data_IF_998009004049
#
_entry.id   IF_998009004049
#
_cell.length_a   1.000
_cell.length_b   1.000
_cell.length_c   1.000
_cell.angle_alpha   90.00
_cell.angle_beta   90.00
_cell.angle_gamma   90.00
#
_symmetry.space_group_name_H-M   'P 1'
#
loop_
_entity.id
_entity.type
_entity.pdbx_description
1 polymer ?
#
# COMPACT_ATOMS: atom_id res chain seq x y z
N UNK A 1 -49.40 44.46 4.46
CA UNK A 1 -47.89 44.20 5.05
C UNK A 1 -47.64 42.79 4.77
N UNK A 2 -46.78 42.18 3.70
CA UNK A 2 -46.52 40.89 3.77
C UNK A 2 -45.84 40.45 2.79
N UNK A 3 -44.72 41.66 2.48
CA UNK A 3 -43.21 41.55 1.85
C UNK A 3 -42.04 41.38 3.25
N UNK A 4 -42.44 41.66 4.09
CA UNK A 4 -41.29 41.72 5.37
C UNK A 4 -41.04 40.35 5.93
N UNK A 5 -42.21 39.40 5.71
CA UNK A 5 -41.95 37.83 6.17
C UNK A 5 -41.62 36.84 5.05
N UNK A 6 -41.47 37.51 3.82
CA UNK A 6 -40.93 36.12 2.55
C UNK A 6 -39.23 37.25 2.19
N UNK A 7 -39.25 38.31 2.40
CA UNK A 7 -37.88 39.37 2.83
C UNK A 7 -36.83 38.11 4.03
N UNK A 8 -37.62 38.03 4.67
CA UNK A 8 -36.93 37.01 5.84
C UNK A 8 -36.83 35.61 5.80
N UNK A 9 -37.66 35.16 5.18
CA UNK A 9 -37.55 33.50 4.88
C UNK A 9 -36.72 33.35 3.61
N UNK A 10 -36.50 34.07 2.41
CA UNK A 10 -35.46 34.40 1.68
C UNK A 10 -33.98 34.41 2.34
N UNK A 11 -33.98 35.41 3.03
CA UNK A 11 -32.60 35.80 3.59
C UNK A 11 -32.23 34.88 4.85
N UNK A 12 -33.46 34.10 5.22
CA UNK A 12 -33.23 32.94 6.20
C UNK A 12 -32.54 31.16 5.49
N UNK A 13 -33.37 31.40 4.25
CA UNK A 13 -32.82 29.87 3.56
C UNK A 13 -31.62 30.28 2.94
N UNK A 14 -30.95 31.65 2.18
CA UNK A 14 -29.81 31.59 1.83
C UNK A 14 -28.36 31.58 2.99
N UNK A 15 -29.35 32.05 4.27
CA UNK A 15 -28.19 31.86 5.35
C UNK A 15 -27.86 30.35 5.67
N UNK A 16 -29.06 29.27 5.32
CA UNK A 16 -28.88 27.99 5.71
C UNK A 16 -27.71 27.73 5.00
N UNK A 17 -28.79 27.71 3.48
CA UNK A 17 -27.84 27.18 2.03
C UNK A 17 -26.19 27.76 2.37
N UNK A 18 -25.35 28.36 2.84
CA UNK A 18 -24.28 29.34 2.67
C UNK A 18 -23.82 28.81 4.04
N UNK A 19 -24.16 27.81 5.06
CA UNK A 19 -23.72 27.46 6.23
C UNK A 19 -23.48 25.54 5.66
N UNK A 20 -24.82 25.46 5.40
CA UNK A 20 -24.56 23.81 4.30
C UNK A 20 -23.42 24.12 3.37
N UNK A 21 -23.14 24.19 2.52
CA UNK A 21 -22.60 24.71 1.39
C UNK A 21 -20.84 24.83 2.24
N UNK A 22 -20.78 25.44 2.92
CA UNK A 22 -19.62 26.28 3.84
C UNK A 22 -19.31 24.76 4.87
N UNK A 23 -20.29 24.14 5.55
CA UNK A 23 -19.57 22.66 6.04
C UNK A 23 -19.32 21.73 4.84
N UNK A 24 -19.79 21.34 4.25
CA UNK A 24 -19.58 20.12 3.36
C UNK A 24 -18.39 20.55 2.44
N UNK A 25 -17.90 22.07 2.07
CA UNK A 25 -16.43 22.47 1.84
C UNK A 25 -15.91 21.91 2.90
N UNK A 26 -15.51 22.14 3.83
CA UNK A 26 -14.86 22.05 4.88
C UNK A 26 -14.45 20.66 5.07
N UNK A 27 -15.50 20.31 5.18
CA UNK A 27 -15.54 18.31 5.48
C UNK A 27 -14.94 17.70 4.39
N UNK A 28 -15.43 18.30 3.09
CA UNK A 28 -14.21 17.88 2.16
C UNK A 28 -13.04 17.62 1.55
N UNK A 29 -12.59 19.04 2.24
CA UNK A 29 -11.08 20.14 2.24
C UNK A 29 -10.30 18.94 3.25
N UNK A 30 -10.96 18.85 3.87
CA UNK A 30 -10.25 17.39 5.27
C UNK A 30 -10.16 16.38 4.85
N UNK A 31 -11.23 15.66 4.47
CA UNK A 31 -10.68 14.55 3.64
C UNK A 31 -9.59 13.78 2.33
N UNK A 32 -9.50 15.09 1.40
CA UNK A 32 -9.16 15.81 0.51
C UNK A 32 -7.23 16.03 1.07
N UNK A 33 -7.07 16.23 1.96
CA UNK A 33 -5.97 16.52 3.15
C UNK A 33 -5.67 15.21 3.92
N UNK A 34 -6.40 14.40 3.75
CA UNK A 34 -6.24 13.18 4.57
C UNK A 34 -6.09 12.28 3.35
N UNK A 35 -6.96 11.93 2.08
CA UNK A 35 -6.17 11.28 1.02
C UNK A 35 -4.74 11.57 0.81
N UNK A 36 -4.51 12.86 0.17
CA UNK A 36 -3.39 13.41 -0.10
C UNK A 36 -1.91 12.73 0.59
N UNK A 37 -1.93 12.62 2.37
CA UNK A 37 -1.52 12.35 3.69
C UNK A 37 -1.15 10.39 3.39
N UNK A 38 -2.15 10.09 2.57
CA UNK A 38 -2.65 8.83 2.68
C UNK A 38 -1.76 8.26 1.16
N UNK A 39 -1.92 8.90 0.11
CA UNK A 39 -1.55 8.51 -0.94
C UNK A 39 0.36 9.13 -0.69
N UNK A 40 0.51 9.93 -0.55
CA UNK A 40 2.01 10.21 0.08
C UNK A 40 2.56 9.16 0.62
N UNK A 41 1.97 8.47 1.91
CA UNK A 41 2.32 7.32 3.12
C UNK A 41 2.89 5.91 1.92
N UNK A 42 1.63 5.98 1.19
CA UNK A 42 1.64 4.53 -0.08
C UNK A 42 2.88 4.49 -0.59
N UNK A 43 3.31 6.28 -0.97
CA UNK A 43 4.49 5.91 -2.23
C UNK A 43 5.78 6.04 -1.16
N UNK A 44 6.09 6.13 0.06
CA UNK A 44 7.31 6.18 0.86
C UNK A 44 6.83 4.67 1.05
N UNK A 45 5.94 3.78 1.08
CA UNK A 45 5.86 2.64 1.79
C UNK A 45 6.42 2.15 0.42
N UNK A 46 6.39 1.93 -1.03
CA UNK A 46 7.11 1.39 -2.13
C UNK A 46 8.46 1.10 -1.67
N UNK A 47 8.91 2.21 -0.88
CA UNK A 47 10.51 1.92 -0.42
C UNK A 47 10.91 0.94 0.31
N UNK A 48 9.64 0.61 1.15
CA UNK A 48 10.00 -0.43 2.29
C UNK A 48 10.02 -1.46 1.90
N UNK A 49 9.26 -1.61 1.14
CA UNK A 49 8.68 -2.80 -0.17
C UNK A 49 10.32 -2.99 -0.84
N UNK A 50 10.26 -2.30 -1.39
CA UNK A 50 11.62 -2.56 -2.38
C UNK A 50 13.26 -3.66 -1.88
N UNK A 51 13.42 -2.20 -0.76
CA UNK A 51 14.01 -3.30 0.12
C UNK A 51 13.88 -4.53 1.15
N UNK A 52 12.72 -4.79 1.46
CA UNK A 52 12.40 -6.31 1.62
C UNK A 52 12.68 -7.47 0.49
N UNK A 53 11.94 -7.08 -0.77
CA UNK A 53 12.58 -7.31 -1.93
C UNK A 53 13.60 -7.90 -2.17
N UNK A 54 14.19 -6.68 -2.00
CA UNK A 54 15.84 -7.08 -2.49
C UNK A 54 16.57 -8.09 -1.56
N UNK A 55 15.84 -8.17 -0.17
CA UNK A 55 16.65 -9.27 0.60
C UNK A 55 16.31 -10.44 -0.10
N UNK A 56 15.06 -10.71 0.02
CA UNK A 56 14.52 -12.05 -0.75
C UNK A 56 15.13 -12.47 -1.97
N UNK A 57 14.87 -11.67 -2.97
CA UNK A 57 15.50 -11.58 -3.68
C UNK A 57 17.53 -12.08 -3.57
N UNK A 58 17.94 -11.93 -2.80
CA UNK A 58 19.29 -12.12 -2.16
C UNK A 58 19.08 -13.78 -1.92
N UNK A 59 17.93 -14.05 -1.33
CA UNK A 59 17.87 -15.37 -0.82
C UNK A 59 17.45 -16.27 -1.38
N UNK A 60 16.89 -15.84 -2.77
CA UNK A 60 16.69 -16.64 -3.86
C UNK A 60 17.80 -17.01 -4.86
N UNK A 61 18.80 -16.29 -4.92
CA UNK A 61 20.33 -16.26 -5.22
C UNK A 61 20.82 -17.31 -4.94
N UNK A 62 20.90 -17.05 -3.28
CA UNK A 62 21.67 -18.06 -2.38
C UNK A 62 21.10 -19.48 -2.53
N UNK A 63 19.96 -19.65 -2.61
CA UNK A 63 19.17 -21.13 -2.77
C UNK A 63 19.69 -21.48 -3.98
N UNK A 64 19.05 -20.55 -4.84
CA UNK A 64 18.95 -21.10 -6.52
C UNK A 64 17.95 -22.39 -6.82
N UNK A 65 18.03 -23.20 -6.56
CA UNK A 65 17.41 -24.44 -6.37
C UNK A 65 15.75 -24.73 -6.27
N UNK A 66 14.95 -24.57 -6.84
CA UNK A 66 13.19 -24.83 -6.39
C UNK A 66 13.17 -25.74 -5.28
N UNK A 67 13.79 -27.01 -5.20
CA UNK A 67 13.79 -27.93 -4.04
C UNK A 67 14.08 -27.56 -3.10
N UNK A 68 15.27 -26.28 -2.81
CA UNK A 68 15.42 -25.69 -1.39
C UNK A 68 14.70 -24.69 -1.66
N UNK A 69 13.97 -23.57 -2.36
CA UNK A 69 13.17 -22.99 -2.16
C UNK A 69 11.95 -23.61 -1.32
N UNK A 70 11.03 -24.29 -1.89
CA UNK A 70 10.02 -24.84 -1.12
C UNK A 70 10.55 -25.71 0.12
N UNK A 71 11.61 -26.02 0.00
CA UNK A 71 11.85 -26.40 1.94
C UNK A 71 12.20 -24.91 2.47
N UNK A 72 12.63 -23.61 1.97
CA UNK A 72 12.48 -22.39 2.52
C UNK A 72 11.38 -22.13 2.75
N UNK A 73 10.15 -22.44 2.21
CA UNK A 73 8.90 -21.82 2.35
C UNK A 73 8.03 -22.60 3.39
N UNK A 74 8.33 -24.05 3.19
CA UNK A 74 7.74 -24.81 4.39
C UNK A 74 8.57 -24.32 6.09
N UNK A 75 9.83 -24.14 5.80
CA UNK A 75 10.44 -23.57 6.97
C UNK A 75 10.06 -22.15 7.74
N UNK A 76 9.93 -21.05 6.50
CA UNK A 76 9.10 -19.69 6.98
C UNK A 76 7.83 -18.94 6.49
N UNK A 77 7.31 -20.09 5.97
CA UNK A 77 6.22 -19.46 5.59
C UNK A 77 6.44 -18.50 4.21
N UNK A 78 7.06 -18.51 4.18
CA UNK A 78 7.20 -17.41 2.56
C UNK A 78 7.78 -18.19 1.23
N UNK A 79 6.97 -17.73 0.44
CA UNK A 79 7.47 -18.55 -0.99
C UNK A 79 8.29 -17.72 -1.60
N UNK A 80 9.57 -18.19 -2.11
CA UNK A 80 10.38 -17.64 -2.83
C UNK A 80 10.13 -18.16 -4.35
N UNK A 81 9.39 -19.18 -4.56
CA UNK A 81 9.33 -19.75 -6.14
C UNK A 81 8.53 -18.61 -6.69
N UNK A 82 7.52 -18.25 -6.33
CA UNK A 82 7.27 -16.84 -6.98
C UNK A 82 7.95 -15.74 -7.95
N UNK A 83 9.43 -15.44 -7.20
CA UNK A 83 9.50 -14.69 -8.05
C UNK A 83 10.78 -15.21 -8.71
N UNK A 84 10.85 -16.68 -8.70
CA UNK A 84 12.21 -17.82 -9.51
C UNK A 84 11.72 -17.36 -11.18
N UNK A 85 12.96 -17.52 -11.70
CA UNK A 85 13.38 -16.86 -13.19
C UNK A 85 14.93 -17.42 -13.23
N UNK A 86 15.18 -18.76 -14.21
CA UNK A 86 16.50 -18.96 -14.67
C UNK A 86 17.05 -17.90 -15.47
N UNK A 87 16.43 -16.74 -15.87
CA UNK A 87 16.96 -15.91 -16.82
C UNK A 87 17.88 -14.88 -15.68
N UNK A 88 16.73 -14.25 -14.66
CA UNK A 88 17.14 -13.44 -13.88
C UNK A 88 18.28 -14.11 -13.19
N UNK A 89 18.20 -15.47 -12.63
CA UNK A 89 19.13 -16.29 -11.64
C UNK A 89 20.63 -15.84 -12.52
N UNK A 90 20.35 -15.80 -13.90
CA UNK A 90 21.98 -16.03 -14.83
C UNK A 90 22.54 -14.73 -14.77
N UNK A 91 21.60 -13.97 -14.45
CA UNK A 91 22.02 -12.11 -14.79
C UNK A 91 23.52 -11.84 -13.72
N UNK A 92 24.60 -11.86 -14.44
CA UNK A 92 25.60 -10.81 -13.52
C UNK A 92 25.62 -9.85 -12.99
N UNK A 93 24.84 -8.47 -13.82
CA UNK A 93 24.04 -7.06 -13.50
C UNK A 93 23.53 -7.40 -12.59
N UNK A 94 21.97 -8.54 -12.39
CA UNK A 94 21.27 -8.07 -11.12
C UNK A 94 21.84 -8.63 -10.22
N UNK A 95 22.69 -9.68 -10.18
CA UNK A 95 23.98 -10.45 -9.46
C UNK A 95 24.39 -9.44 -8.39
N UNK A 96 25.56 -8.60 -9.17
CA UNK A 96 25.96 -7.40 -8.87
C UNK A 96 25.50 -6.45 -8.24
N UNK A 97 24.37 -5.63 -8.66
CA UNK A 97 23.58 -4.83 -8.02
C UNK A 97 22.55 -5.39 -6.70
N UNK A 98 22.62 -6.52 -6.21
CA UNK A 98 22.14 -7.82 -5.14
C UNK A 98 23.38 -7.39 -4.27
N UNK A 99 24.49 -7.82 -4.59
CA UNK A 99 25.60 -8.01 -4.27
C UNK A 99 26.98 -6.93 -3.57
N UNK A 100 26.81 -6.12 -4.63
CA UNK A 100 28.00 -5.19 -4.18
C UNK A 100 28.46 -4.30 -3.00
N UNK A 101 27.49 -4.15 -2.10
CA UNK A 101 27.52 -3.47 -0.83
C UNK A 101 27.23 -4.48 0.53
N UNK A 102 27.22 -5.72 0.46
CA UNK A 102 27.45 -6.46 1.49
C UNK A 102 28.97 -7.11 1.97
N UNK A 103 29.22 -7.44 2.77
CA UNK A 103 30.68 -7.76 3.37
C UNK A 103 30.05 -9.70 3.71
N UNK A 104 31.01 -10.33 3.43
CA UNK A 104 31.53 -11.66 4.00
C UNK A 104 32.18 -12.04 4.86
N UNK A 105 32.07 -12.70 5.93
CA UNK A 105 32.97 -12.68 6.97
C UNK A 105 32.89 -14.31 7.22
N UNK A 106 33.91 -14.74 7.61
CA UNK A 106 34.67 -16.26 7.57
C UNK A 106 36.09 -16.93 6.46
N UNK A 107 36.58 -17.62 7.17
CA UNK A 107 37.85 -17.86 6.77
C UNK A 107 37.69 -18.56 5.74
N UNK A 108 36.80 -19.56 5.22
CA UNK A 108 36.70 -20.42 4.07
C UNK A 108 35.75 -20.14 3.18
N UNK A 109 35.34 -19.64 1.92
CA UNK A 109 34.24 -19.65 0.77
C UNK A 109 33.27 -20.08 1.55
N UNK A 110 32.98 -21.63 2.06
CA UNK A 110 31.68 -22.01 2.79
C UNK A 110 31.47 -21.73 3.81
N UNK A 111 32.54 -20.93 4.73
CA UNK A 111 32.41 -19.99 5.99
C UNK A 111 31.32 -18.86 5.50
N UNK A 112 32.04 -17.92 4.30
CA UNK A 112 31.56 -16.82 3.84
C UNK A 112 30.52 -16.91 3.48
N UNK A 113 30.15 -18.07 2.60
CA UNK A 113 28.75 -18.31 2.10
C UNK A 113 27.41 -18.29 2.98
N UNK A 114 27.87 -19.01 4.34
CA UNK A 114 26.76 -19.93 5.37
C UNK A 114 26.56 -18.01 5.73
N UNK A 115 27.71 -17.70 5.96
CA UNK A 115 27.50 -16.14 6.81
C UNK A 115 26.65 -15.25 6.34
N UNK A 116 27.01 -15.34 4.54
CA UNK A 116 26.03 -14.21 4.09
C UNK A 116 24.69 -14.74 4.06
N UNK A 117 24.59 -15.88 3.77
CA UNK A 117 22.84 -16.49 4.16
C UNK A 117 22.49 -15.64 5.61
N UNK A 118 22.74 -16.35 6.43
CA UNK A 118 22.69 -15.78 7.69
C UNK A 118 22.41 -14.75 8.12
N UNK A 119 23.23 -13.67 7.62
CA UNK A 119 23.24 -12.34 7.85
C UNK A 119 22.30 -11.64 6.72
N UNK A 120 22.06 -12.55 5.54
CA UNK A 120 20.51 -11.91 4.63
C UNK A 120 19.28 -12.20 5.31
N UNK A 121 19.01 -13.37 5.53
CA UNK A 121 18.14 -13.70 6.19
C UNK A 121 17.83 -13.02 7.63
N UNK A 122 18.49 -12.63 8.39
CA UNK A 122 18.70 -11.99 9.49
C UNK A 122 18.04 -10.54 9.11
N UNK A 123 18.72 -9.86 8.65
CA UNK A 123 18.21 -8.50 7.79
C UNK A 123 17.12 -8.84 7.13
N UNK A 124 16.32 -9.38 6.95
CA UNK A 124 15.23 -9.64 5.87
C UNK A 124 13.99 -9.97 7.03
N UNK A 125 14.54 -10.72 8.55
CA UNK A 125 13.90 -10.43 9.19
C UNK A 125 13.25 -9.13 10.12
N UNK A 126 14.49 -8.34 10.52
CA UNK A 126 14.06 -7.21 11.23
C UNK A 126 13.29 -6.61 10.42
N UNK A 127 13.78 -6.28 8.75
CA UNK A 127 12.96 -5.83 7.92
C UNK A 127 11.72 -5.82 7.57
N UNK A 128 10.83 -6.89 7.83
CA UNK A 128 9.94 -7.61 7.74
C UNK A 128 9.38 -7.48 8.89
N UNK A 129 9.51 -7.45 9.77
CA UNK A 129 8.64 -6.96 11.42
C UNK A 129 8.39 -5.69 11.51
N UNK A 130 9.12 -4.59 10.63
CA UNK A 130 9.18 -3.49 10.32
C UNK A 130 8.03 -2.89 9.54
N UNK A 131 8.42 -3.65 8.35
CA UNK A 131 7.37 -3.72 7.25
C UNK A 131 6.05 -4.20 7.49
N UNK A 132 5.94 -4.94 8.08
CA UNK A 132 4.46 -5.54 8.92
C UNK A 132 3.89 -4.91 9.65
N UNK A 133 4.59 -3.86 10.92
CA UNK A 133 4.20 -2.78 11.47
C UNK A 133 3.52 -1.66 10.46
N UNK A 134 4.56 -1.07 9.55
CA UNK A 134 4.02 0.02 8.92
C UNK A 134 3.09 -0.23 8.07
N UNK A 135 3.19 -1.61 7.26
CA UNK A 135 1.49 -2.02 6.98
C UNK A 135 0.51 -2.01 7.59
N UNK A 136 0.40 -2.39 8.47
CA UNK A 136 -0.53 -2.47 9.82
C UNK A 136 -1.04 -0.74 9.85
N UNK A 137 -0.37 -0.10 10.06
CA UNK A 137 -0.44 0.96 10.10
C UNK A 137 -1.34 1.60 8.78
N UNK A 138 -0.90 1.40 7.57
CA UNK A 138 -1.56 1.52 6.35
C UNK A 138 -3.15 0.98 6.21
N UNK A 139 -2.96 -0.07 6.34
CA UNK A 139 -4.37 -0.36 6.68
C UNK A 139 -5.48 -0.03 7.47
N UNK A 140 -4.87 0.18 8.84
CA UNK A 140 -5.90 1.36 9.56
C UNK A 140 -5.91 2.53 8.89
N UNK A 141 -4.98 3.45 8.38
CA UNK A 141 -5.65 4.58 7.97
C UNK A 141 -6.43 4.00 6.90
N UNK A 142 -6.49 3.35 5.91
CA UNK A 142 -7.39 2.89 4.52
C UNK A 142 -8.35 2.83 5.56
N UNK A 143 -8.77 1.96 6.30
CA UNK A 143 -9.92 1.71 6.69
C UNK A 143 -10.55 3.15 8.06
N UNK A 144 -10.30 3.55 8.30
CA UNK A 144 -10.22 5.14 9.17
C UNK A 144 -10.62 5.92 7.63
N UNK A 145 -10.37 5.99 6.35
CA UNK A 145 -10.29 7.14 5.30
C UNK A 145 -11.73 6.24 4.83
N UNK A 146 -11.97 5.03 4.79
CA UNK A 146 -13.10 4.88 4.26
C UNK A 146 -14.48 4.51 4.96
N UNK A 147 -14.01 4.80 6.27
CA UNK A 147 -15.26 5.14 7.49
C UNK A 147 -15.63 6.60 6.80
N UNK A 148 -14.65 7.50 7.35
CA UNK A 148 -14.83 8.87 7.20
C UNK A 148 -15.23 9.21 5.90
N UNK A 149 -15.30 8.86 4.64
CA UNK A 149 -16.02 9.11 3.14
C UNK A 149 -17.12 8.29 3.26
N UNK A 150 -17.62 7.28 4.05
CA UNK A 150 -19.11 6.26 4.15
C UNK A 150 -19.87 7.37 4.94
N UNK A 151 -19.05 8.12 5.97
CA UNK A 151 -20.15 9.01 6.93
C UNK A 151 -20.05 10.80 6.18
N UNK A 152 -19.04 10.81 5.40
CA UNK A 152 -19.57 12.17 4.55
C UNK A 152 -20.69 12.07 3.52
N UNK A 153 -20.64 11.16 2.28
CA UNK A 153 -21.17 10.37 1.97
C UNK A 153 -22.71 10.52 2.35
N UNK A 154 -22.90 9.53 3.79
CA UNK A 154 -24.41 9.81 4.67
C UNK A 154 -24.91 11.02 5.32
N UNK A 155 -23.66 12.07 5.41
CA UNK A 155 -24.06 13.43 5.83
C UNK A 155 -24.12 14.17 4.80
N UNK A 156 -23.69 14.03 3.18
CA UNK A 156 -24.34 15.00 2.49
C UNK A 156 -24.48 14.32 1.28
N UNK A 157 -25.63 13.74 1.29
CA UNK A 157 -26.22 12.88 0.43
C UNK A 157 -26.59 14.44 -0.37
N UNK A 158 -26.39 14.43 -1.66
CA UNK A 158 -26.82 15.59 -3.08
C UNK A 158 -28.11 15.79 -3.21
N UNK A 159 -28.69 14.57 -2.84
CA UNK A 159 -30.18 14.29 -3.39
C UNK A 159 -30.72 14.53 -2.46
N UNK A 160 -30.78 14.38 -1.14
CA UNK A 160 -31.61 15.06 0.20
C UNK A 160 -31.44 16.94 0.44
N UNK A 161 -30.12 16.81 0.04
CA UNK A 161 -29.05 18.45 0.35
C UNK A 161 -30.40 19.38 -0.88
N UNK A 162 -30.23 18.60 -2.45
CA UNK A 162 -31.42 19.67 -3.36
C UNK A 162 -32.08 19.14 -3.07
N UNK A 163 -33.11 18.47 -2.63
CA UNK A 163 -34.56 18.24 -2.01
C UNK A 163 -34.64 19.04 -0.88
N UNK A 164 -34.03 19.27 -0.14
CA UNK A 164 -34.55 20.27 0.80
C UNK A 164 -34.24 21.82 0.18
N UNK A 165 -33.52 22.20 -0.59
CA UNK A 165 -33.48 23.49 -1.48
C UNK A 165 -34.18 23.81 -2.19
N UNK A 166 -34.90 23.05 -3.05
CA UNK A 166 -36.09 22.92 -3.69
C UNK A 166 -37.33 22.59 -2.83
N UNK A 167 -37.67 22.07 -1.77
CA UNK A 167 -38.62 22.58 -0.57
C UNK A 167 -38.54 23.85 -0.04
N UNK A 168 -37.38 24.40 -0.04
CA UNK A 168 -37.06 26.12 0.62
C UNK A 168 -37.96 27.09 -0.58
N UNK A 169 -37.49 26.47 -1.96
CA UNK A 169 -37.60 27.07 -3.54
C UNK A 169 -39.42 27.36 -3.64
N UNK A 170 -40.23 25.95 -3.56
CA UNK A 170 -41.53 26.09 -3.65
C UNK A 170 -42.15 27.21 -3.50
N UNK A 171 -42.33 27.87 -2.33
CA UNK A 171 -43.07 28.87 -2.26
C UNK A 171 -43.09 29.93 -3.31
N UNK A 172 -42.58 29.82 -4.82
CA UNK A 172 -43.21 30.37 -6.57
C UNK A 172 -43.69 29.49 -7.27
N UNK A 173 -44.74 29.81 -7.85
CA UNK A 173 -45.11 28.88 -8.91
C UNK A 173 -44.86 28.62 -9.80
N UNK A 174 -44.16 27.35 -10.32
CA UNK A 174 -43.54 27.09 -11.18
C UNK A 174 -43.99 26.55 -12.78
N UNK A 175 -43.77 27.44 -13.67
CA UNK A 175 -43.81 26.94 -15.25
C UNK A 175 -43.33 25.46 -15.42
N UNK A 176 -44.31 24.56 -15.71
CA UNK A 176 -44.08 23.04 -16.29
C UNK A 176 -42.50 22.70 -17.50
N UNK A 177 -41.46 23.35 -17.37
CA UNK A 177 -40.78 22.90 -18.73
C UNK A 177 -39.07 22.83 -18.21
N UNK A 178 -38.94 22.80 -16.94
CA UNK A 178 -37.54 22.94 -17.06
C UNK A 178 -36.80 21.75 -15.94
N UNK A 179 -37.62 20.95 -15.99
CA UNK A 179 -37.65 19.36 -14.87
C UNK A 179 -36.29 18.46 -16.14
N UNK A 180 -36.38 18.31 -17.01
CA UNK A 180 -35.60 17.02 -17.74
C UNK A 180 -33.81 17.84 -18.13
N UNK A 181 -33.45 19.31 -17.87
CA UNK A 181 -32.36 19.67 -17.89
C UNK A 181 -31.54 20.02 -16.41
N UNK A 182 -32.63 20.09 -15.46
CA UNK A 182 -32.04 20.24 -14.29
C UNK A 182 -31.69 18.77 -13.72
N UNK A 183 -31.94 17.56 -13.71
CA UNK A 183 -31.69 16.17 -13.67
C UNK A 183 -30.81 15.75 -14.27
N UNK A 184 -30.44 16.09 -15.70
CA UNK A 184 -28.89 15.88 -16.12
C UNK A 184 -27.78 16.82 -15.06
N UNK A 185 -28.16 17.91 -15.02
CA UNK A 185 -26.92 18.76 -13.96
C UNK A 185 -26.75 18.38 -12.71
N UNK A 186 -27.79 17.81 -12.14
CA UNK A 186 -27.49 17.61 -10.92
C UNK A 186 -26.72 16.09 -10.93
N UNK A 187 -26.59 15.04 -11.91
CA UNK A 187 -25.90 14.09 -11.94
C UNK A 187 -24.52 14.49 -12.65
N UNK A 188 -24.33 15.53 -13.28
CA UNK A 188 -22.95 15.97 -14.01
C UNK A 188 -22.07 16.59 -12.46
N UNK A 189 -23.08 17.22 -11.64
CA UNK A 189 -22.50 17.84 -10.39
C UNK A 189 -21.98 16.57 -9.22
N UNK A 190 -23.08 15.48 -9.58
CA UNK A 190 -22.44 14.59 -8.43
C UNK A 190 -21.44 13.56 -8.84
N UNK A 191 -21.10 13.83 -9.91
CA UNK A 191 -20.24 13.05 -10.60
C UNK A 191 -18.58 13.71 -10.33
N UNK A 192 -18.69 14.89 -10.18
CA UNK A 192 -17.50 16.33 -10.19
C UNK A 192 -17.65 16.30 -8.92
N UNK A 193 -18.20 15.59 -7.96
CA UNK A 193 -17.98 15.78 -6.50
C UNK A 193 -17.94 14.27 -5.41
N UNK A 194 -17.45 13.26 -6.58
CA UNK A 194 -17.43 11.88 -6.23
C UNK A 194 -15.38 12.39 -5.83
N UNK A 195 -15.52 11.52 -4.88
CA UNK A 195 -13.98 11.33 -4.65
C UNK A 195 -13.47 10.22 -5.00
N UNK A 196 -12.41 10.33 -5.07
CA UNK A 196 -11.46 9.41 -6.15
C UNK A 196 -11.38 7.85 -5.00
N UNK A 197 -11.38 7.01 -6.22
CA UNK A 197 -11.10 5.43 -5.60
C UNK A 197 -9.93 5.35 -4.71
N UNK A 198 -10.01 5.63 -3.47
CA UNK A 198 -9.14 5.27 -2.35
C UNK A 198 -8.64 3.68 -2.89
N UNK A 199 -7.18 3.79 -3.24
CA UNK A 199 -6.37 2.20 -3.96
C UNK A 199 -6.19 1.35 -2.29
N UNK A 200 -6.30 0.01 -2.00
CA UNK A 200 -6.11 -0.59 -0.84
C UNK A 200 -4.53 -1.01 -0.83
N UNK A 201 -4.03 -0.91 0.24
CA UNK A 201 -2.56 -1.63 0.64
C UNK A 201 -2.57 -2.60 0.38
N UNK A 202 -3.21 -4.21 0.01
CA UNK A 202 -3.13 -5.19 -0.17
C UNK A 202 -3.44 -5.63 -1.45
N UNK A 203 -3.75 -4.69 -2.30
CA UNK A 203 -4.27 -4.25 -4.20
C UNK A 203 -2.29 -3.95 -4.64
N UNK A 204 -1.48 -3.54 -3.75
CA UNK A 204 -0.77 -3.02 -4.36
C UNK A 204 0.92 -3.11 -3.56
N UNK A 205 0.73 -4.09 -2.18
CA UNK A 205 1.83 -4.38 -1.70
C UNK A 205 1.63 -5.96 -1.38
N UNK A 206 2.91 -6.60 -1.02
CA UNK A 206 3.17 -7.82 -0.71
C UNK A 206 3.02 -8.33 0.55
N UNK A 207 2.21 -8.90 0.69
CA UNK A 207 1.40 -9.61 2.28
C UNK A 207 2.77 -10.55 2.60
N UNK A 208 3.35 -9.98 4.16
CA UNK A 208 4.39 -11.00 4.59
C UNK A 208 3.99 -10.88 5.77
N UNK A 209 3.51 -12.34 6.08
CA UNK A 209 3.69 -13.67 6.89
C UNK A 209 4.85 -13.44 7.82
N UNK A 210 4.54 -13.55 8.85
CA UNK A 210 5.46 -14.28 10.25
C UNK A 210 6.82 -14.25 9.90
N UNK A 211 7.76 -14.29 9.21
CA UNK A 211 9.02 -15.07 9.38
C UNK A 211 9.79 -15.13 10.57
N UNK A 212 9.91 -16.99 11.00
CA UNK A 212 10.29 -17.32 12.17
C UNK A 212 11.84 -16.82 12.41
N UNK A 213 12.44 -16.31 13.90
CA UNK A 213 13.56 -15.70 14.21
C UNK A 213 15.13 -16.59 13.63
N UNK A 214 16.03 -16.06 13.56
CA UNK A 214 17.06 -17.18 13.73
C UNK A 214 17.59 -17.92 14.70
N UNK A 215 16.78 -17.42 15.78
CA UNK A 215 16.51 -18.95 16.93
C UNK A 215 15.51 -19.75 16.45
N UNK A 216 14.53 -19.42 16.16
CA UNK A 216 13.56 -20.49 16.13
C UNK A 216 14.09 -21.45 14.96
N UNK A 217 14.46 -20.95 13.68
CA UNK A 217 14.69 -21.46 12.14
C UNK A 217 16.01 -21.77 12.05
N UNK A 218 17.41 -21.16 12.70
CA UNK A 218 18.53 -20.99 11.94
C UNK A 218 19.15 -22.62 11.53
N UNK A 219 18.84 -23.52 12.41
CA UNK A 219 19.53 -24.65 12.22
C UNK A 219 18.78 -25.50 10.99
N UNK A 220 17.50 -25.44 10.66
CA UNK A 220 17.38 -25.82 9.38
C UNK A 220 17.66 -24.63 8.22
N UNK A 221 17.44 -23.38 8.44
CA UNK A 221 17.95 -22.52 7.29
C UNK A 221 19.64 -22.95 7.06
N UNK A 222 20.19 -22.93 8.12
CA UNK A 222 21.57 -23.04 7.67
C UNK A 222 22.37 -24.55 7.09
N UNK A 223 21.04 -25.65 7.57
CA UNK A 223 21.54 -26.96 6.21
C UNK A 223 21.23 -26.78 4.89
N UNK A 224 19.97 -26.22 4.74
CA UNK A 224 19.25 -25.29 3.15
C UNK A 224 20.82 -24.29 2.31
N UNK A 225 21.35 -24.06 3.47
CA UNK A 225 22.82 -22.61 2.86
C UNK A 225 23.88 -23.64 2.30
N UNK A 226 24.05 -24.89 3.72
CA UNK A 226 25.28 -26.01 2.98
C UNK A 226 25.19 -27.02 1.98
N UNK A 227 23.49 -26.97 2.23
CA UNK A 227 23.57 -28.10 0.84
C UNK A 227 23.34 -26.84 -0.68
N UNK A 228 23.03 -25.69 -0.45
CA UNK A 228 23.29 -24.75 -1.68
C UNK A 228 24.47 -24.64 -2.15
N UNK A 229 25.28 -24.54 -1.51
CA UNK A 229 26.50 -24.29 -1.59
C UNK A 229 27.73 -25.55 -2.06
N UNK A 230 26.71 -26.98 -1.65
CA UNK A 230 27.62 -27.84 -2.25
C UNK A 230 27.26 -28.18 -3.84
N UNK A 231 25.41 -27.99 -4.09
CA UNK A 231 24.92 -27.94 -5.00
C UNK A 231 25.56 -27.22 -6.24
N UNK A 232 25.94 -26.02 -5.90
CA UNK A 232 25.98 -24.38 -6.71
C UNK A 232 27.34 -24.33 -6.55
N UNK A 233 28.24 -24.42 -6.18
CA UNK A 233 29.87 -24.25 -5.53
C UNK A 233 30.25 -22.80 -6.67
N UNK A 234 30.45 -23.22 -8.07
CA UNK A 234 30.57 -21.89 -9.19
C UNK A 234 29.85 -20.48 -8.70
N UNK A 235 28.29 -21.04 -8.49
CA UNK A 235 27.11 -19.62 -8.26
C UNK A 235 27.43 -19.22 -7.23
N UNK A 236 27.88 -19.67 -5.96
CA UNK A 236 28.24 -19.02 -4.44
C UNK A 236 29.78 -18.57 -4.59
N UNK A 237 30.62 -18.91 -5.43
CA UNK A 237 32.10 -18.27 -5.86
C UNK A 237 31.88 -17.02 -6.07
N UNK A 238 31.02 -16.96 -7.15
CA UNK A 238 30.43 -15.95 -7.94
C UNK A 238 29.90 -14.69 -7.19
N UNK A 239 28.88 -15.03 -6.74
CA UNK A 239 28.30 -14.05 -5.68
C UNK A 239 29.26 -13.60 -4.36
N UNK A 240 29.90 -14.58 -3.93
CA UNK A 240 31.12 -14.38 -3.28
C UNK A 240 32.06 -13.15 -3.55
N UNK A 241 32.62 -13.38 -4.96
CA UNK A 241 33.47 -12.26 -5.62
C UNK A 241 32.81 -10.88 -5.35
N UNK A 242 30.85 -10.51 -5.56
CA UNK A 242 30.58 -9.87 -5.77
C UNK A 242 30.87 -9.14 -4.29
N UNK A 243 30.85 -9.73 -3.60
CA UNK A 243 31.00 -8.89 -1.82
C UNK A 243 32.22 -8.47 -1.46
N UNK A 244 33.09 -9.07 -2.14
CA UNK A 244 34.39 -8.65 -1.79
C UNK A 244 35.11 -7.90 -2.52
N UNK A 245 34.76 -6.86 -3.56
CA UNK A 245 34.79 -5.91 -3.86
C UNK A 245 34.43 -4.34 -3.41
#
# INVERSE_FOLDING_TARGET
>A
MFGGFEDLAENLSLEIRREIAERYFTHRKILEEDLDEYHWKLKEFEKEEEKVLRELLRLLFLLRDPDLLERFAEITGVSLLSYYDEYLLSSPGIRRQLFRKLRSRGLTSKGKFLKLFEDTYKRLWQMAREYQRKFRALEARFRQIKEDLQEFQKKYDLGSILAFFESLAESRPQETGVTLEKGQAVEGLAEMLRFPEVPEPRSQFLELGRLPSWREAGSALRRLAKEAYQRHHQEARAILEEVST
#
